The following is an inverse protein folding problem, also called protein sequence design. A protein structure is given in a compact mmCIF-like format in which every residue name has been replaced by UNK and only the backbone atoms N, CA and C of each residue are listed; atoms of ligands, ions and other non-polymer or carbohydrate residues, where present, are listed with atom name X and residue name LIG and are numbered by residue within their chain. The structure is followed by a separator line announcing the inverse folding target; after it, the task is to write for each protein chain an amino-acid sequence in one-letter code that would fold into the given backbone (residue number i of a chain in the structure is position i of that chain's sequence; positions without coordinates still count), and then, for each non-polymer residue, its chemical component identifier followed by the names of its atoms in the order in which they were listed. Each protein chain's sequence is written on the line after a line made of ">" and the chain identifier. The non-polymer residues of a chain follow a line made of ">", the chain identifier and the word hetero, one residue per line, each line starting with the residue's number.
data_IF_074614089800
#
_entry.id   IF_074614089800
#
_cell.length_a   1.000
_cell.length_b   1.000
_cell.length_c   1.000
_cell.angle_alpha   90.00
_cell.angle_beta   90.00
_cell.angle_gamma   90.00
#
_symmetry.space_group_name_H-M   'P 1'
#
loop_
_entity.id
_entity.type
_entity.pdbx_description
1 polymer ?
#
# COMPACT_ATOMS: atom_id res chain seq x y z
N UNK A 1 -0.15 20.59 5.68
CA UNK A 1 -1.62 19.83 5.60
C UNK A 1 -1.53 19.72 6.90
N UNK A 2 -3.25 20.03 7.32
CA UNK A 2 -3.94 19.28 8.86
C UNK A 2 -4.09 17.65 9.04
N UNK A 3 -4.48 17.30 9.78
CA UNK A 3 -4.75 16.00 10.22
C UNK A 3 -6.12 15.52 9.68
N UNK A 4 -6.84 16.20 9.44
CA UNK A 4 -7.88 15.84 8.68
C UNK A 4 -7.64 15.31 7.18
N UNK A 5 -7.44 16.36 6.06
CA UNK A 5 -7.01 16.24 4.94
C UNK A 5 -5.92 15.41 4.67
N UNK A 6 -4.96 15.08 5.56
CA UNK A 6 -3.89 14.05 6.08
C UNK A 6 -4.49 12.73 5.75
N UNK A 7 -5.09 12.34 6.55
CA UNK A 7 -6.28 11.44 7.49
C UNK A 7 -6.75 11.06 5.78
N UNK A 8 -7.57 11.56 5.38
CA UNK A 8 -8.34 11.43 3.98
C UNK A 8 -7.69 11.48 2.67
N UNK A 9 -6.13 11.84 2.49
CA UNK A 9 -5.50 11.27 1.29
C UNK A 9 -5.08 10.24 1.71
N UNK A 10 -4.59 10.11 2.70
CA UNK A 10 -3.88 8.13 3.48
C UNK A 10 -5.18 6.98 3.01
N UNK A 11 -6.45 7.37 3.87
CA UNK A 11 -7.43 6.54 3.26
C UNK A 11 -7.94 6.44 1.76
N UNK A 12 -7.60 7.75 0.83
CA UNK A 12 -8.02 7.61 -0.71
C UNK A 12 -6.45 7.01 -0.93
N UNK A 13 -4.99 6.65 -0.47
CA UNK A 13 -4.37 5.99 -1.22
C UNK A 13 -4.31 4.69 -0.35
N UNK A 14 -4.84 3.86 0.50
CA UNK A 14 -4.80 3.00 1.05
C UNK A 14 -6.11 1.68 0.16
N UNK A 15 -6.89 2.57 -0.27
CA UNK A 15 -7.98 1.82 -1.04
C UNK A 15 -7.54 1.91 -2.33
N UNK A 16 -7.22 3.14 -2.75
CA UNK A 16 -6.43 2.69 -4.53
C UNK A 16 -5.53 1.43 -4.53
N UNK A 17 -5.21 1.90 -3.28
CA UNK A 17 -3.69 0.64 -3.38
C UNK A 17 -4.26 -0.90 -3.17
N UNK A 18 -5.06 -1.15 -2.41
CA UNK A 18 -5.65 -2.32 -1.92
C UNK A 18 -6.70 -2.64 -3.18
N UNK A 19 -7.40 -2.24 -4.05
CA UNK A 19 -8.30 -2.08 -5.26
C UNK A 19 -6.81 -2.75 -6.10
N UNK A 20 -5.84 -2.10 -6.50
CA UNK A 20 -4.66 -2.05 -7.44
C UNK A 20 -4.30 -3.71 -6.85
N UNK A 21 -3.66 -4.54 -5.62
CA UNK A 21 -3.16 -5.66 -4.97
C UNK A 21 -4.65 -6.53 -5.33
N UNK A 22 -6.20 -6.00 -5.21
CA UNK A 22 -7.00 -7.61 -5.38
C UNK A 22 -6.94 -7.42 -6.57
N UNK A 23 -6.66 -6.68 -7.65
CA UNK A 23 -6.85 -7.08 -9.43
C UNK A 23 -5.86 -7.70 -9.39
N UNK A 24 -4.62 -7.60 -8.99
CA UNK A 24 -3.14 -7.84 -9.14
C UNK A 24 -3.58 -8.85 -8.67
N UNK A 25 -3.91 -9.69 -7.90
CA UNK A 25 -4.20 -10.98 -7.48
C UNK A 25 -5.46 -11.72 -7.88
N UNK A 26 -6.11 -11.39 -8.96
CA UNK A 26 -7.11 -11.76 -9.58
C UNK A 26 -6.72 -12.39 -11.13
N UNK A 27 -6.42 -14.02 -11.20
CA UNK A 27 -5.83 -14.28 -12.90
C UNK A 27 -7.00 -14.15 -13.45
N UNK A 28 -7.72 -14.11 -13.35
CA UNK A 28 -9.35 -13.85 -14.26
C UNK A 28 -9.06 -12.39 -15.07
N UNK A 29 -8.79 -11.31 -14.23
CA UNK A 29 -8.66 -9.72 -14.51
C UNK A 29 -7.48 -9.72 -14.97
N UNK A 30 -6.11 -9.90 -14.63
CA UNK A 30 -4.54 -10.02 -15.14
C UNK A 30 -4.30 -10.95 -15.35
N UNK A 31 -4.18 -11.72 -16.70
CA UNK A 31 -3.73 -12.83 -17.50
C UNK A 31 -1.70 -13.00 -17.50
N UNK A 32 -1.76 -11.49 -17.73
CA UNK A 32 0.05 -11.04 -17.93
C UNK A 32 0.84 -11.00 -16.68
N UNK A 33 1.57 -11.87 -16.12
CA UNK A 33 2.42 -11.68 -14.66
C UNK A 33 3.31 -10.70 -14.38
N UNK A 34 3.55 -9.95 -15.82
CA UNK A 34 4.34 -8.51 -15.42
C UNK A 34 3.56 -7.57 -15.66
N UNK A 35 2.27 -7.37 -15.77
CA UNK A 35 1.16 -6.63 -15.36
C UNK A 35 0.87 -6.84 -13.95
N UNK A 36 0.52 -8.00 -13.57
CA UNK A 36 0.00 -8.35 -11.98
C UNK A 36 1.61 -8.10 -11.36
N UNK A 37 2.63 -8.40 -11.34
CA UNK A 37 3.14 -8.00 -10.46
C UNK A 37 3.68 -6.59 -10.25
N UNK A 38 3.46 -5.49 -11.45
CA UNK A 38 3.74 -4.05 -11.47
C UNK A 38 2.32 -3.58 -10.58
N UNK A 39 1.33 -4.31 -10.91
CA UNK A 39 -0.03 -3.81 -10.21
C UNK A 39 0.03 -3.90 -8.64
N UNK A 40 0.28 -4.90 -8.41
CA UNK A 40 0.76 -5.68 -7.00
C UNK A 40 1.70 -4.27 -6.63
N UNK A 41 2.92 -4.61 -6.87
CA UNK A 41 4.04 -3.14 -6.54
C UNK A 41 3.55 -1.95 -5.93
N UNK A 42 2.61 -1.52 -7.19
CA UNK A 42 2.54 -0.20 -6.81
C UNK A 42 0.89 -0.51 -6.23
N UNK A 43 0.45 -1.17 -5.79
CA UNK A 43 -0.95 -1.51 -4.81
C UNK A 43 -0.37 -1.32 -3.42
N UNK A 44 0.98 -2.19 -3.25
CA UNK A 44 1.51 -1.91 -1.80
C UNK A 44 2.66 -0.95 -1.53
N UNK A 45 2.57 0.01 -2.44
CA UNK A 45 2.96 1.23 -2.43
C UNK A 45 2.26 2.78 -1.84
N UNK A 46 0.99 2.38 -2.50
CA UNK A 46 -0.33 3.10 -2.06
C UNK A 46 -0.38 2.95 -0.61
N UNK A 47 -0.56 1.54 -0.61
CA UNK A 47 -1.14 0.77 0.78
C UNK A 47 -0.35 1.49 1.55
N UNK A 48 1.65 1.25 1.82
CA UNK A 48 2.47 1.81 2.88
C UNK A 48 2.27 2.91 2.77
N UNK A 49 2.14 3.96 1.96
CA UNK A 49 2.37 5.33 2.14
C UNK A 49 0.48 5.77 2.71
N UNK A 50 0.00 5.65 2.26
CA UNK A 50 -1.80 5.63 2.74
C UNK A 50 -1.34 5.63 3.82
N UNK A 51 -1.11 4.52 4.98
CA UNK A 51 -1.18 4.41 6.15
C UNK A 51 -0.33 4.82 7.04
N UNK A 52 0.83 5.18 5.98
CA UNK A 52 1.85 5.79 7.30
C UNK A 52 1.24 7.77 7.20
N UNK A 53 0.55 8.04 5.92
CA UNK A 53 -0.29 8.95 6.29
C UNK A 53 -0.98 9.16 7.55
N UNK A 54 -2.24 8.00 7.28
CA UNK A 54 -3.20 8.03 8.67
C UNK A 54 -2.23 7.87 9.75
N UNK A 55 -1.11 6.83 10.54
CA UNK A 55 -0.73 6.60 11.24
C UNK A 55 -0.19 8.43 11.70
N UNK A 56 0.52 9.22 10.90
CA UNK A 56 0.92 10.63 11.61
C UNK A 56 -0.07 11.63 11.05
N UNK A 57 -1.27 11.47 11.28
CA UNK A 57 -2.35 12.50 11.08
C UNK A 57 -3.33 11.63 12.62
N UNK A 58 -2.61 10.86 13.22
CA UNK A 58 -2.95 10.14 14.94
C UNK A 58 -2.32 11.65 16.10
N UNK A 59 -2.75 12.02 16.41
CA UNK A 59 -1.93 12.57 17.71
C UNK A 59 -1.36 12.11 18.30
N UNK A 60 -2.11 10.64 19.23
CA UNK A 60 -2.16 9.81 20.14
C UNK A 60 -1.81 8.77 19.99
N UNK A 61 -1.10 8.22 20.88
CA UNK A 61 -0.45 7.07 20.46
C UNK A 61 -2.00 6.06 20.93
N UNK A 62 -2.13 5.14 20.08
CA UNK A 62 -3.62 4.19 20.01
C UNK A 62 -3.19 3.16 19.35
N UNK A 63 -3.88 1.92 19.43
CA UNK A 63 -3.73 0.60 18.57
C UNK A 63 -4.08 1.04 16.91
N UNK A 64 -4.77 1.67 16.83
CA UNK A 64 -5.43 2.12 15.21
C UNK A 64 -3.68 2.93 14.88
N UNK A 65 -3.10 3.39 15.27
CA UNK A 65 -1.84 3.81 14.89
C UNK A 65 -0.93 3.12 14.83
N UNK A 66 -0.64 2.11 15.41
CA UNK A 66 0.25 1.09 16.06
C UNK A 66 0.09 -0.11 14.84
N UNK A 67 -1.29 -0.10 14.43
CA UNK A 67 -1.75 -1.19 13.33
C UNK A 67 -1.65 -0.34 11.81
N UNK A 68 -1.27 0.88 11.40
CA UNK A 68 -1.33 1.74 10.42
C UNK A 68 0.19 1.74 10.13
N UNK A 69 0.62 2.00 11.19
CA UNK A 69 2.09 1.69 11.06
C UNK A 69 2.77 0.35 11.04
N UNK A 70 2.39 -0.45 11.92
CA UNK A 70 2.92 -2.13 11.21
C UNK A 70 2.47 -2.35 9.58
N UNK A 71 1.28 -2.35 8.95
CA UNK A 71 0.89 -2.34 7.61
C UNK A 71 1.51 -1.43 7.17
N UNK A 72 2.13 -0.34 6.89
CA UNK A 72 2.81 0.30 6.33
C UNK A 72 4.44 -0.58 6.14
N UNK A 73 5.07 -0.65 7.12
CA UNK A 73 5.96 -1.63 7.50
C UNK A 73 5.78 -2.74 6.57
N UNK A 74 4.89 -3.73 6.85
CA UNK A 74 4.68 -4.55 6.10
C UNK A 74 4.31 -4.75 4.30
N UNK A 75 3.73 -3.64 3.72
CA UNK A 75 3.95 -3.25 2.56
C UNK A 75 5.17 -3.13 2.09
N UNK A 76 6.55 -2.47 2.84
CA UNK A 76 7.36 -2.16 2.47
C UNK A 76 8.30 -3.17 2.66
N UNK A 77 7.93 -4.22 3.20
CA UNK A 77 8.62 -5.97 3.15
C UNK A 77 7.96 -6.29 2.16
N UNK A 78 6.98 -6.29 1.48
CA UNK A 78 6.29 -6.92 0.13
C UNK A 78 6.86 -5.48 -1.08
N UNK A 79 6.94 -4.91 -1.13
CA UNK A 79 8.02 -4.12 -2.30
C UNK A 79 9.33 -4.44 -2.07
N UNK A 80 9.73 -4.41 -1.07
CA UNK A 80 11.66 -5.26 -1.48
C UNK A 80 11.36 -6.47 -1.87
N UNK A 81 10.37 -7.57 -1.65
CA UNK A 81 10.82 -8.68 -2.30
C UNK A 81 9.83 -8.51 -3.90
N UNK A 82 9.34 -7.92 -4.20
CA UNK A 82 8.79 -7.78 -5.70
C UNK A 82 9.82 -7.01 -6.56
N UNK A 83 10.88 -5.61 -6.16
CA UNK A 83 11.44 -4.54 -6.97
C UNK A 83 12.39 -6.28 -7.72
N UNK A 84 13.25 -6.92 -6.93
CA UNK A 84 14.14 -7.88 -7.86
C UNK A 84 13.42 -8.70 -8.99
N UNK A 85 12.11 -9.30 -8.95
CA UNK A 85 11.68 -10.02 -9.50
C UNK A 85 10.74 -9.01 -10.98
N UNK A 86 11.05 -7.85 -10.84
CA UNK A 86 10.93 -7.07 -12.05
C UNK A 86 11.85 -6.58 -12.49
N UNK A 87 13.51 -6.60 -12.20
CA UNK A 87 14.33 -6.10 -12.49
C UNK A 87 15.40 -7.13 -13.03
N UNK A 88 15.08 -8.29 -12.17
CA UNK A 88 16.13 -9.32 -13.07
C UNK A 88 15.43 -10.44 -14.43
N UNK A 89 14.21 -10.15 -14.89
CA UNK A 89 13.61 -10.48 -15.71
C UNK A 89 14.33 -9.47 -16.93
#
# INVERSE_FOLDING_TARGET
>A
MDNRTKSLIGYGMEAVGQTMSAVANTPSAVRDKKLSSQLELWGNVLQGTGTALIADSEEELSFERLGNQLQSIGNLVTIMGLIPQLVIR
#
